data_IF_410103587414
#
_entry.id   IF_410103587414
#
_cell.length_a   1.000
_cell.length_b   1.000
_cell.length_c   1.000
_cell.angle_alpha   90.00
_cell.angle_beta   90.00
_cell.angle_gamma   90.00
#
_symmetry.space_group_name_H-M   'P 1'
#
loop_
_entity.id
_entity.type
_entity.pdbx_description
1 polymer ?
#
# COMPACT_ATOMS: atom_id res chain seq x y z
N UNK A 1 30.29 19.05 -0.46
CA UNK A 1 30.81 19.94 0.54
C UNK A 1 30.48 19.90 1.68
N UNK A 2 31.09 20.82 2.33
CA UNK A 2 30.92 20.18 3.86
C UNK A 2 29.87 20.32 4.31
N UNK A 3 28.14 20.96 4.17
CA UNK A 3 27.00 20.59 4.18
C UNK A 3 26.31 19.23 3.83
N UNK A 4 27.37 18.57 3.23
CA UNK A 4 26.76 17.49 2.15
C UNK A 4 27.15 16.07 3.03
N UNK A 5 28.62 16.38 3.77
CA UNK A 5 28.98 15.73 4.89
C UNK A 5 28.30 15.28 5.92
N UNK A 6 27.73 16.15 6.96
CA UNK A 6 27.07 16.61 7.91
C UNK A 6 25.62 15.86 7.53
N UNK A 7 25.06 16.16 6.35
CA UNK A 7 23.85 15.56 6.22
C UNK A 7 24.02 14.10 6.05
N UNK A 8 24.84 13.14 5.35
CA UNK A 8 24.92 11.89 5.61
C UNK A 8 25.53 11.26 7.04
N UNK A 9 26.21 12.58 7.70
CA UNK A 9 26.39 11.66 9.65
C UNK A 9 25.22 11.80 10.46
N UNK A 10 24.71 12.59 9.68
CA UNK A 10 23.00 12.73 10.64
C UNK A 10 21.95 11.84 10.45
N UNK A 11 21.81 10.87 8.71
CA UNK A 11 21.31 10.00 8.32
C UNK A 11 22.04 8.94 9.29
N UNK A 12 23.06 8.19 9.31
CA UNK A 12 23.70 7.72 10.17
C UNK A 12 23.63 7.40 11.39
N UNK A 13 23.00 8.81 11.82
CA UNK A 13 22.95 8.94 13.26
C UNK A 13 21.91 8.02 13.52
N UNK A 14 22.19 7.14 14.91
CA UNK A 14 21.82 5.69 15.34
C UNK A 14 20.24 6.15 15.66
N UNK A 15 20.20 7.27 16.92
CA UNK A 15 19.57 7.68 17.54
C UNK A 15 18.62 8.84 16.91
N UNK A 16 18.96 9.61 15.92
CA UNK A 16 17.90 9.97 15.05
C UNK A 16 17.03 9.17 14.54
N UNK A 17 17.65 8.18 13.57
CA UNK A 17 16.90 7.40 13.02
C UNK A 17 15.89 6.50 13.88
N UNK A 18 16.57 5.72 14.78
CA UNK A 18 15.34 5.17 15.95
C UNK A 18 14.24 6.74 16.63
N UNK A 19 14.21 7.79 17.00
CA UNK A 19 13.77 8.73 16.73
C UNK A 19 11.98 9.01 15.59
N UNK A 20 13.03 8.87 14.55
CA UNK A 20 12.15 9.27 13.25
C UNK A 20 11.16 8.08 13.34
N UNK A 21 12.06 6.89 13.22
CA UNK A 21 11.05 5.57 13.08
C UNK A 21 9.64 5.79 14.18
N UNK A 22 10.02 5.90 15.19
CA UNK A 22 9.16 5.71 16.32
C UNK A 22 8.08 7.13 15.85
N UNK A 23 8.63 8.10 15.44
CA UNK A 23 7.24 9.10 15.19
C UNK A 23 6.33 8.74 14.02
N UNK A 24 6.73 7.81 12.72
CA UNK A 24 6.22 7.42 11.90
C UNK A 24 5.30 6.02 12.07
N UNK A 25 5.98 5.52 12.95
CA UNK A 25 5.01 4.58 13.58
C UNK A 25 3.72 4.92 14.62
N UNK A 26 3.86 5.86 15.02
CA UNK A 26 3.11 6.77 16.17
C UNK A 26 1.73 7.91 15.12
N UNK A 27 2.68 8.57 14.10
CA UNK A 27 1.83 9.50 13.55
C UNK A 27 2.16 9.91 12.57
N UNK A 28 2.76 8.58 11.16
CA UNK A 28 2.64 8.71 9.87
C UNK A 28 0.97 8.46 9.21
N UNK A 29 0.83 9.62 8.55
CA UNK A 29 -0.47 9.83 7.95
C UNK A 29 -0.21 9.07 6.32
N UNK A 30 -1.11 8.76 5.79
CA UNK A 30 -1.23 8.39 4.24
C UNK A 30 -1.79 9.41 3.64
N UNK A 31 -1.60 10.07 2.42
CA UNK A 31 -2.20 11.08 1.88
C UNK A 31 -2.14 10.05 -0.02
N UNK A 32 -3.16 10.90 -0.47
CA UNK A 32 -3.35 9.78 -1.74
C UNK A 32 -3.96 11.13 -2.94
N UNK A 33 -3.46 11.32 -3.65
CA UNK A 33 -4.17 12.32 -4.25
C UNK A 33 -4.42 11.47 -5.73
N UNK A 34 -5.34 11.95 -6.61
CA UNK A 34 -5.60 11.70 -8.04
C UNK A 34 -4.63 12.09 -9.20
N UNK A 35 -3.77 11.33 -10.09
CA UNK A 35 -2.89 11.78 -11.32
C UNK A 35 -3.63 12.41 -11.67
N UNK A 36 -3.91 14.10 -11.88
CA UNK A 36 -4.27 14.79 -12.68
C UNK A 36 -5.16 14.28 -14.41
N UNK A 37 -4.13 13.94 -15.34
CA UNK A 37 -4.21 12.86 -16.66
C UNK A 37 -5.05 12.19 -16.64
N UNK A 38 -5.84 11.34 -15.24
CA UNK A 38 -5.96 10.07 -14.95
C UNK A 38 -7.90 10.04 -14.25
N UNK A 39 -8.03 11.50 -14.13
CA UNK A 39 -9.63 11.72 -13.25
C UNK A 39 -10.56 11.09 -14.00
N UNK A 40 -10.54 11.44 -15.37
CA UNK A 40 -11.57 10.93 -15.92
C UNK A 40 -11.38 9.84 -16.28
N UNK A 41 -10.29 9.06 -16.14
CA UNK A 41 -10.29 7.47 -16.93
C UNK A 41 -10.98 6.43 -16.01
N UNK A 42 -11.87 5.53 -17.16
CA UNK A 42 -12.94 4.67 -16.46
C UNK A 42 -12.61 3.83 -15.72
N UNK A 43 -11.22 3.20 -16.02
CA UNK A 43 -10.77 2.11 -14.79
C UNK A 43 -10.38 3.09 -13.48
N UNK A 44 -9.66 3.93 -13.70
CA UNK A 44 -10.03 4.99 -12.09
C UNK A 44 -10.48 5.24 -12.05
N UNK A 45 -12.12 4.94 -12.15
CA UNK A 45 -13.32 5.18 -11.24
C UNK A 45 -13.17 4.24 -10.48
N UNK A 46 -12.90 2.93 -10.50
CA UNK A 46 -13.04 1.76 -9.41
C UNK A 46 -12.46 2.38 -8.18
N UNK A 47 -11.54 3.54 -7.80
CA UNK A 47 -10.50 3.92 -7.18
C UNK A 47 -11.20 5.24 -6.64
N UNK A 48 -11.94 5.68 -7.32
CA UNK A 48 -12.21 7.07 -6.97
C UNK A 48 -12.57 7.94 -5.56
N UNK A 49 -13.16 6.86 -4.61
CA UNK A 49 -12.47 7.47 -3.32
C UNK A 49 -11.66 8.04 -2.75
N UNK A 50 -10.29 7.39 -3.12
CA UNK A 50 -9.16 7.62 -2.80
C UNK A 50 -8.35 8.37 -3.62
N UNK A 51 -8.97 9.49 -4.71
CA UNK A 51 -8.18 10.35 -5.29
C UNK A 51 -8.25 11.57 -4.54
N UNK A 52 -8.66 11.18 -3.38
CA UNK A 52 -8.32 12.81 -2.15
C UNK A 52 -8.51 12.30 -0.61
N UNK A 53 -7.97 11.21 0.08
CA UNK A 53 -7.96 10.38 0.54
C UNK A 53 -6.71 10.91 1.75
N UNK A 54 -6.88 11.44 3.11
CA UNK A 54 -5.91 11.31 4.32
C UNK A 54 -6.47 10.55 5.47
N UNK A 55 -5.82 9.40 5.86
CA UNK A 55 -5.79 8.72 7.10
C UNK A 55 -4.27 8.68 8.17
N UNK A 56 -4.67 8.49 9.50
CA UNK A 56 -3.61 7.48 9.85
C UNK A 56 -2.71 6.44 9.37
N UNK A 57 -1.78 6.10 8.86
CA UNK A 57 -1.31 4.73 8.87
C UNK A 57 -1.80 3.63 9.37
N UNK A 58 -1.45 4.38 10.74
CA UNK A 58 -1.60 3.01 12.17
C UNK A 58 -3.12 2.69 11.93
N UNK A 59 -4.42 2.85 11.39
CA UNK A 59 -5.46 3.09 11.66
C UNK A 59 -6.14 2.49 10.44
N UNK A 60 -5.47 2.46 9.31
CA UNK A 60 -5.80 2.21 7.78
C UNK A 60 -6.13 0.60 8.00
N UNK A 61 -7.42 -0.15 7.14
CA UNK A 61 -7.68 -1.32 7.45
C UNK A 61 -6.43 -1.99 6.41
N UNK A 62 -6.50 -3.46 6.36
CA UNK A 62 -5.54 -3.85 5.56
C UNK A 62 -5.65 -3.95 4.11
N UNK A 63 -7.14 -3.80 4.00
CA UNK A 63 -7.92 -3.76 2.41
C UNK A 63 -7.48 -2.66 1.50
N UNK A 64 -8.06 -1.81 2.25
CA UNK A 64 -7.86 -0.36 1.89
C UNK A 64 -6.58 0.07 1.78
N UNK A 65 -5.34 -0.01 2.54
CA UNK A 65 -3.95 0.29 2.35
C UNK A 65 -3.62 -0.49 1.13
N UNK A 66 -4.10 -2.37 0.68
CA UNK A 66 -3.70 -2.71 -0.61
C UNK A 66 -4.09 -2.08 -1.30
N UNK A 67 -5.66 -2.02 -1.82
CA UNK A 67 -6.21 -1.48 -2.81
C UNK A 67 -5.77 0.47 -2.72
N UNK A 68 -5.40 0.99 -1.95
CA UNK A 68 -4.71 2.11 -2.16
C UNK A 68 -3.17 1.99 -3.43
N UNK A 69 -2.27 0.95 -2.62
CA UNK A 69 -0.70 0.58 -2.86
C UNK A 69 -1.45 0.33 -4.49
N UNK A 70 -2.02 -0.84 -4.61
CA UNK A 70 -2.85 -1.01 -5.97
C UNK A 70 -3.42 -0.35 -7.14
N UNK A 71 -3.83 0.86 -6.57
CA UNK A 71 -4.49 2.11 -7.08
C UNK A 71 -2.68 3.00 -7.77
N UNK A 72 -1.58 3.30 -6.35
CA UNK A 72 -0.73 3.87 -7.33
C UNK A 72 0.34 2.92 -8.32
N UNK A 73 0.26 1.94 -8.03
CA UNK A 73 1.32 0.78 -9.01
C UNK A 73 0.01 0.77 -10.11
N UNK A 74 -0.94 0.60 -10.54
CA UNK A 74 -1.79 1.28 -12.00
C UNK A 74 -1.63 2.79 -12.05
N UNK A 75 -1.24 3.66 -11.63
CA UNK A 75 -0.53 4.92 -11.97
C UNK A 75 -1.79 5.96 -11.96
N UNK A 76 -3.04 5.37 -11.29
CA UNK A 76 -4.20 6.45 -10.92
C UNK A 76 -4.07 7.35 -9.82
N UNK A 77 -3.03 7.20 -9.09
CA UNK A 77 -3.14 7.88 -7.58
C UNK A 77 -1.99 7.88 -7.48
N UNK A 78 -1.32 9.12 -6.85
CA UNK A 78 0.10 9.37 -6.09
C UNK A 78 -0.31 8.98 -4.43
N UNK A 79 0.70 8.07 -4.22
CA UNK A 79 0.33 7.72 -2.44
C UNK A 79 1.88 8.09 -1.60
N UNK A 80 1.37 8.57 -0.87
CA UNK A 80 2.61 9.35 0.23
C UNK A 80 2.50 8.52 1.62
N UNK A 81 3.36 8.61 2.42
CA UNK A 81 2.99 8.36 3.95
C UNK A 81 4.29 9.44 4.04
N UNK A 82 3.37 10.67 5.29
CA UNK A 82 4.22 11.32 5.79
C UNK A 82 3.91 11.83 7.24
N UNK A 83 5.19 12.47 8.06
CA UNK A 83 4.95 12.84 9.14
C UNK A 83 4.78 14.27 9.29
N UNK A 84 4.14 14.88 10.27
CA UNK A 84 4.43 16.76 10.63
C UNK A 84 5.84 16.85 10.50
N UNK A 85 6.59 17.79 9.57
CA UNK A 85 7.48 17.82 8.69
C UNK A 85 8.26 18.81 10.04
N UNK A 86 8.06 19.80 10.83
CA UNK A 86 8.51 20.49 11.80
C UNK A 86 8.38 20.06 13.07
N UNK A 87 7.62 18.86 13.22
CA UNK A 87 7.91 17.72 14.40
C UNK A 87 9.31 16.62 14.18
N UNK A 88 9.55 16.58 13.06
CA UNK A 88 10.50 15.60 12.51
C UNK A 88 11.91 16.60 12.69
N UNK A 89 11.67 17.51 12.00
CA UNK A 89 13.17 19.02 12.32
C UNK A 89 13.44 18.90 13.51
N UNK A 90 12.31 18.93 14.41
CA UNK A 90 12.70 19.52 16.37
C UNK A 90 13.32 18.11 16.75
N UNK A 91 12.96 17.10 16.52
CA UNK A 91 13.57 15.79 16.60
C UNK A 91 14.49 15.61 16.46
N UNK A 92 15.46 16.03 15.10
CA UNK A 92 16.67 16.11 14.39
C UNK A 92 17.48 17.68 15.45
N UNK A 93 17.43 18.14 15.83
CA UNK A 93 17.71 19.63 16.04
C UNK A 93 17.56 19.36 17.44
N UNK A 94 16.92 18.43 18.49
CA UNK A 94 17.51 18.18 19.86
C UNK A 94 18.71 16.92 20.03
N UNK A 95 18.41 16.75 18.61
CA UNK A 95 19.54 15.58 18.88
C UNK A 95 20.77 16.31 18.60
N UNK A 96 21.16 16.93 17.47
CA UNK A 96 22.12 17.23 16.47
C UNK A 96 22.51 18.90 17.07
N UNK A 97 22.02 19.96 17.43
CA UNK A 97 22.58 21.00 18.06
C UNK A 97 22.60 21.42 19.15
N UNK A 98 23.93 21.16 19.90
CA UNK A 98 24.56 21.86 20.73
C UNK A 98 24.96 23.28 21.10
N UNK A 99 23.65 23.85 21.54
CA UNK A 99 23.56 25.45 21.43
C UNK A 99 23.41 26.05 20.46
N UNK A 100 23.50 27.64 20.64
CA UNK A 100 23.45 28.16 19.50
C UNK A 100 25.25 28.76 19.39
N UNK A 101 25.50 28.84 18.20
CA UNK A 101 26.74 29.34 17.66
C UNK A 101 27.05 30.05 15.98
N UNK A 102 27.60 30.37 15.22
CA UNK A 102 27.63 31.16 14.11
C UNK A 102 27.63 29.88 13.16
N UNK A 103 28.15 28.51 13.54
CA UNK A 103 27.59 27.52 12.20
C UNK A 103 26.11 26.59 12.43
N UNK A 104 25.68 27.49 13.29
CA UNK A 104 24.13 26.77 14.05
C UNK A 104 23.61 26.54 12.13
N UNK A 105 23.25 27.81 11.82
CA UNK A 105 23.15 28.09 10.49
C UNK A 105 22.83 27.04 9.17
N UNK A 106 24.01 26.73 9.22
CA UNK A 106 24.96 25.58 8.66
C UNK A 106 24.19 24.51 8.74
N UNK A 107 24.61 24.23 9.91
CA UNK A 107 23.71 23.08 10.65
C UNK A 107 22.22 22.35 9.91
N UNK A 108 21.86 23.82 10.56
CA UNK A 108 20.31 23.29 10.52
C UNK A 108 19.93 23.33 8.63
N UNK A 109 20.74 23.83 7.61
CA UNK A 109 20.76 23.39 6.30
C UNK A 109 21.15 22.22 6.29
N UNK A 110 21.88 21.75 6.78
CA UNK A 110 22.38 20.45 6.64
C UNK A 110 21.05 19.11 7.32
N UNK A 111 20.49 19.65 8.27
CA UNK A 111 19.64 18.84 8.74
C UNK A 111 18.77 19.14 7.30
N UNK A 112 17.92 19.92 7.35
CA UNK A 112 17.20 19.83 6.13
C UNK A 112 16.92 18.93 4.91
N UNK A 113 18.29 19.05 4.48
CA UNK A 113 18.97 18.11 3.44
C UNK A 113 18.83 16.39 3.96
N UNK A 114 19.46 16.26 5.12
CA UNK A 114 19.70 15.23 5.27
C UNK A 114 17.81 14.38 5.41
N UNK A 115 17.36 15.68 5.99
CA UNK A 115 15.91 14.97 6.25
C UNK A 115 15.28 14.80 4.90
N UNK A 116 15.30 15.75 3.68
CA UNK A 116 14.30 15.90 2.52
C UNK A 116 15.13 14.60 1.64
N UNK A 117 16.69 14.64 1.45
CA UNK A 117 16.77 13.72 0.46
C UNK A 117 17.09 12.45 1.26
N UNK A 118 17.45 12.42 2.74
CA UNK A 118 17.60 10.55 2.78
C UNK A 118 16.89 10.10 3.31
N UNK A 119 16.69 10.89 5.11
CA UNK A 119 15.77 10.14 6.35
C UNK A 119 14.61 9.61 5.76
N UNK A 120 13.54 11.25 5.17
CA UNK A 120 12.24 10.95 4.81
C UNK A 120 11.72 9.96 4.32
N UNK A 121 12.43 9.74 2.76
CA UNK A 121 12.56 9.09 1.70
C UNK A 121 12.67 7.53 2.25
N UNK A 122 13.83 7.13 3.01
CA UNK A 122 14.14 6.11 3.90
C UNK A 122 13.32 5.60 5.01
N UNK A 123 12.99 5.95 5.38
CA UNK A 123 12.05 5.58 6.70
C UNK A 123 10.76 6.21 6.44
N UNK A 124 9.99 6.79 5.63
CA UNK A 124 8.95 6.48 5.15
C UNK A 124 8.23 5.38 5.02
N UNK A 125 9.33 4.64 3.41
CA UNK A 125 9.50 3.63 2.66
C UNK A 125 9.20 2.21 3.72
N UNK A 126 10.48 2.32 4.76
CA UNK A 126 10.38 1.05 5.76
C UNK A 126 9.01 1.16 6.58
N UNK A 127 8.32 2.65 7.03
CA UNK A 127 7.35 2.44 7.59
C UNK A 127 6.20 1.89 6.58
N UNK A 128 6.22 1.89 5.61
CA UNK A 128 4.99 1.88 4.39
C UNK A 128 5.35 -0.03 4.12
N UNK A 129 6.69 -0.21 3.97
CA UNK A 129 7.02 -1.81 3.67
C UNK A 129 6.35 -2.29 5.22
N UNK A 130 6.71 -2.25 6.28
CA UNK A 130 6.04 -2.88 7.75
C UNK A 130 4.64 -2.86 7.77
N UNK A 131 3.84 -1.78 7.41
CA UNK A 131 2.47 -1.51 7.33
C UNK A 131 1.73 -2.53 6.04
N UNK A 132 2.58 -2.30 4.78
CA UNK A 132 2.52 -3.45 3.71
C UNK A 132 2.26 -4.88 4.23
N UNK A 133 3.25 -5.25 4.89
CA UNK A 133 3.37 -6.81 5.01
C UNK A 133 2.95 -7.03 6.63
N UNK A 134 2.36 -6.48 7.20
CA UNK A 134 1.13 -7.06 8.15
C UNK A 134 -0.21 -6.80 7.04
N UNK A 135 -0.87 -6.01 6.31
CA UNK A 135 -2.08 -5.88 5.45
C UNK A 135 -1.90 -6.98 5.21
N UNK A 136 -0.84 -7.71 4.14
CA UNK A 136 -0.42 -8.82 2.98
C UNK A 136 -0.74 -9.92 4.46
N UNK A 137 0.24 -10.13 5.53
CA UNK A 137 -0.50 -11.44 6.02
C UNK A 137 -1.97 -11.26 6.62
N UNK A 138 -2.31 -10.21 6.88
CA UNK A 138 -4.34 -10.08 7.23
C UNK A 138 -5.05 -10.64 6.17
N UNK A 139 -4.71 -10.32 5.30
CA UNK A 139 -5.42 -10.40 3.89
C UNK A 139 -5.31 -12.05 3.25
N UNK A 140 -4.16 -12.58 3.28
CA UNK A 140 -4.06 -14.22 3.10
C UNK A 140 -4.65 -14.82 4.49
N UNK A 141 -4.50 -14.55 5.72
CA UNK A 141 -5.68 -15.41 6.42
C UNK A 141 -6.78 -15.06 6.40
N UNK A 142 -7.43 -14.08 6.62
CA UNK A 142 -8.74 -13.92 5.79
C UNK A 142 -9.01 -14.64 4.20
N UNK A 143 -8.13 -14.60 3.59
CA UNK A 143 -8.71 -15.68 2.41
C UNK A 143 -8.57 -17.08 2.65
N UNK A 144 -7.58 -17.92 3.39
CA UNK A 144 -7.57 -18.56 4.25
C UNK A 144 -8.77 -19.53 4.63
N UNK A 145 -9.02 -18.30 5.95
CA UNK A 145 -10.39 -18.48 6.42
C UNK A 145 -11.65 -18.91 5.59
N UNK A 146 -11.88 -18.19 4.90
CA UNK A 146 -12.52 -18.23 3.74
C UNK A 146 -12.84 -19.45 3.08
N UNK A 147 -11.57 -19.95 2.38
CA UNK A 147 -11.30 -20.58 1.35
C UNK A 147 -11.62 -21.87 2.24
N UNK A 148 -11.35 -22.21 3.24
CA UNK A 148 -11.52 -23.08 4.69
C UNK A 148 -12.98 -23.51 4.84
N UNK A 149 -13.80 -22.56 4.78
CA UNK A 149 -15.28 -22.60 5.07
C UNK A 149 -16.00 -23.03 3.64
N UNK A 150 -15.75 -22.58 2.58
CA UNK A 150 -16.22 -22.69 0.82
C UNK A 150 -15.51 -24.68 0.97
N UNK A 151 -14.23 -24.75 1.32
CA UNK A 151 -14.12 -26.30 0.96
C UNK A 151 -14.85 -27.33 2.19
N UNK A 152 -15.19 -26.96 3.55
CA UNK A 152 -15.63 -27.90 4.45
C UNK A 152 -17.24 -27.43 4.08
N UNK A 153 -17.91 -26.95 3.09
CA UNK A 153 -19.07 -26.90 2.97
C UNK A 153 -20.03 -28.17 2.73
N UNK A 154 -20.96 -27.98 2.72
CA UNK A 154 -21.33 -29.73 2.67
C UNK A 154 -21.83 -29.78 1.19
N UNK A 155 -21.43 -30.71 0.55
CA UNK A 155 -21.60 -31.43 -0.68
C UNK A 155 -23.28 -31.10 -1.27
N UNK A 156 -23.26 -30.63 -2.63
CA UNK A 156 -24.47 -29.98 -2.96
C UNK A 156 -25.49 -30.87 -3.29
N UNK A 157 -25.45 -32.54 -2.69
CA UNK A 157 -26.47 -33.37 -3.09
C UNK A 157 -25.96 -33.95 -4.33
N UNK A 158 -27.38 -35.07 -4.48
CA UNK A 158 -27.17 -35.53 -5.99
C UNK A 158 -28.71 -34.41 -7.02
N UNK A 159 -27.66 -33.74 -8.03
CA UNK A 159 -28.14 -32.78 -8.53
C UNK A 159 -27.40 -32.96 -9.56
N UNK A 160 -28.46 -32.12 -10.67
CA UNK A 160 -28.33 -31.99 -12.15
C UNK A 160 -27.27 -29.96 -11.84
N UNK A 161 -26.08 -30.58 -12.54
CA UNK A 161 -25.29 -29.14 -12.48
C UNK A 161 -24.76 -28.75 -13.70
N UNK A 162 -25.06 -26.97 -13.97
CA UNK A 162 -24.43 -26.64 -14.56
C UNK A 162 -23.25 -25.65 -14.59
N UNK A 163 -22.50 -25.77 -14.57
CA UNK A 163 -21.10 -25.17 -14.05
C UNK A 163 -20.65 -24.51 -15.20
N UNK A 164 -20.39 -22.93 -14.72
CA UNK A 164 -20.00 -22.18 -16.06
C UNK A 164 -18.31 -21.39 -15.34
N UNK A 165 -17.66 -21.21 -16.01
CA UNK A 165 -15.93 -20.76 -15.68
C UNK A 165 -15.80 -19.52 -16.73
N UNK A 166 -16.23 -18.00 -16.28
CA UNK A 166 -15.96 -16.77 -17.31
C UNK A 166 -14.39 -17.07 -17.69
N UNK A 167 -14.39 -16.88 -18.74
CA UNK A 167 -13.00 -16.01 -19.19
C UNK A 167 -13.01 -15.14 -20.18
N UNK A 168 -12.49 -14.13 -20.31
CA UNK A 168 -12.44 -12.76 -20.77
C UNK A 168 -12.12 -12.74 -22.41
N UNK A 169 -11.14 -13.29 -22.42
CA UNK A 169 -10.66 -13.79 -24.36
C UNK A 169 -10.57 -15.47 -24.16
N UNK A 170 -10.53 -16.27 -23.36
CA UNK A 170 -10.71 -17.78 -23.59
C UNK A 170 -12.47 -17.98 -23.72
N UNK A 171 -12.86 -17.37 -23.93
CA UNK A 171 -14.25 -17.94 -23.68
C UNK A 171 -15.20 -18.41 -22.31
N UNK A 172 -16.56 -18.46 -22.25
CA UNK A 172 -17.13 -19.05 -20.98
C UNK A 172 -17.06 -20.39 -21.85
N UNK A 173 -15.90 -21.32 -20.34
CA UNK A 173 -16.44 -23.11 -20.54
C UNK A 173 -17.77 -23.45 -19.79
N UNK A 174 -18.58 -24.04 -20.37
CA UNK A 174 -19.71 -24.51 -19.51
C UNK A 174 -19.50 -26.31 -19.68
N UNK A 175 -20.07 -26.98 -18.14
CA UNK A 175 -19.70 -28.32 -17.95
C UNK A 175 -21.40 -28.39 -17.98
N UNK A 176 -21.88 -29.49 -18.15
CA UNK A 176 -23.17 -30.02 -17.42
C UNK A 176 -22.83 -31.29 -17.33
N UNK A 177 -23.67 -31.36 -15.78
CA UNK A 177 -23.55 -32.65 -15.14
C UNK A 177 -24.78 -33.32 -14.37
N UNK A 178 -24.57 -34.68 -14.64
CA UNK A 178 -26.10 -35.63 -14.03
C UNK A 178 -25.63 -35.39 -12.71
N UNK A 179 -27.07 -36.12 -11.74
CA UNK A 179 -27.23 -36.26 -10.54
C UNK A 179 -26.28 -37.16 -9.70
N UNK A 180 -25.19 -37.64 -10.52
CA UNK A 180 -24.43 -38.87 -10.15
C UNK A 180 -22.69 -38.12 -10.10
N UNK A 181 -22.97 -36.85 -10.80
CA UNK A 181 -21.58 -36.25 -11.43
C UNK A 181 -20.72 -36.55 -12.69
N UNK A 182 -21.72 -37.55 -13.63
CA UNK A 182 -21.21 -37.64 -14.59
C UNK A 182 -21.14 -36.99 -15.66
N UNK A 183 -20.59 -36.67 -16.62
CA UNK A 183 -20.32 -35.39 -17.56
C UNK A 183 -21.18 -35.73 -18.57
N UNK A 184 -22.38 -34.65 -19.30
CA UNK A 184 -23.28 -34.67 -19.76
C UNK A 184 -22.66 -33.97 -21.22
N UNK A 185 -22.74 -32.90 -20.91
CA UNK A 185 -22.08 -31.91 -22.24
C UNK A 185 -20.63 -31.10 -21.62
N UNK A 186 -20.05 -30.70 -22.93
CA UNK A 186 -18.68 -29.15 -22.37
C UNK A 186 -18.93 -28.81 -23.49
N UNK A 187 -18.86 -27.60 -23.43
CA UNK A 187 -18.64 -26.30 -24.27
C UNK A 187 -18.00 -25.32 -23.98
N UNK A 188 -17.31 -24.76 -25.21
CA UNK A 188 -16.90 -22.72 -24.67
C UNK A 188 -17.46 -22.41 -25.46
N UNK A 189 -18.86 -21.32 -24.79
CA UNK A 189 -18.87 -20.51 -25.24
C UNK A 189 -18.31 -18.72 -25.44
N UNK A 190 -19.06 -17.87 -26.16
CA UNK A 190 -18.50 -16.64 -26.61
C UNK A 190 -19.69 -15.80 -26.68
N UNK A 191 -20.03 -15.41 -25.21
CA UNK A 191 -21.31 -14.01 -25.10
C UNK A 191 -21.09 -13.12 -25.81
N UNK A 192 -20.17 -12.69 -25.81
CA UNK A 192 -19.74 -11.72 -26.26
C UNK A 192 -18.86 -11.76 -27.59
N UNK A 193 -18.75 -10.93 -28.82
CA UNK A 193 -17.62 -11.26 -29.70
C UNK A 193 -16.66 -10.95 -29.31
N UNK A 194 -15.30 -11.33 -29.78
CA UNK A 194 -13.81 -11.12 -29.41
C UNK A 194 -13.62 -10.31 -29.79
#
# INVERSE_FOLDING_TARGET
GARDIIAEWINENIYVRKQLRRLYERKATITTKVVKTKKDDQEAQKFNQYFDWSEPLTKAPSHRLLAMLRAENEGFIKFKVEVDIDEAYDIIDELVLKGQNPSTPHIQLAIEDSYKRLLNPAISNEALQEAKAKADANSIQVFANNLGQLLLAPPLGEKRILAIDPGFRSGCKIVCLDEKGDLLYNETIYPHAP
#
